data_IF_750673384826
#
_entry.id   IF_750673384826
#
_cell.length_a   1.000
_cell.length_b   1.000
_cell.length_c   1.000
_cell.angle_alpha   90.00
_cell.angle_beta   90.00
_cell.angle_gamma   90.00
#
_symmetry.space_group_name_H-M   'P 1'
#
loop_
_entity.id
_entity.type
_entity.pdbx_description
1 polymer ?
#
# COMPACT_ATOMS: atom_id res chain seq x y z
N UNK A 1 27.13 -14.17 2.76
CA UNK A 1 26.28 -14.94 2.44
C UNK A 1 25.28 -15.10 3.56
N UNK A 2 25.89 -15.01 5.24
CA UNK A 2 25.09 -15.12 6.45
C UNK A 2 24.90 -13.69 6.46
N UNK A 3 25.53 -12.37 6.36
CA UNK A 3 24.83 -10.98 6.44
C UNK A 3 23.97 -11.26 6.05
N UNK A 4 23.73 -11.60 4.58
CA UNK A 4 22.26 -11.00 3.74
C UNK A 4 21.23 -12.28 4.22
N UNK A 5 21.56 -13.09 4.97
CA UNK A 5 20.33 -13.88 5.62
C UNK A 5 19.73 -13.22 6.94
N UNK A 6 20.79 -12.96 7.78
CA UNK A 6 20.49 -11.98 8.92
C UNK A 6 19.75 -10.88 8.73
N UNK A 7 19.99 -10.32 7.78
CA UNK A 7 19.33 -8.72 7.15
C UNK A 7 18.17 -9.03 6.60
N UNK A 8 17.72 -9.97 5.49
CA UNK A 8 16.24 -10.62 5.32
C UNK A 8 15.11 -11.33 6.29
N UNK A 9 15.79 -11.71 7.62
CA UNK A 9 15.42 -12.52 8.35
C UNK A 9 14.98 -11.29 9.60
N UNK A 10 15.66 -10.01 9.48
CA UNK A 10 15.77 -8.57 10.11
C UNK A 10 14.01 -7.92 9.45
N UNK A 11 14.74 -7.96 8.26
CA UNK A 11 13.58 -7.02 6.89
C UNK A 11 12.23 -8.06 8.01
N UNK A 12 11.87 -9.25 7.19
CA UNK A 12 10.67 -10.07 7.66
C UNK A 12 9.99 -9.72 9.07
N UNK A 13 10.96 -9.35 10.32
CA UNK A 13 10.08 -9.78 11.69
C UNK A 13 10.10 -8.04 11.43
N UNK A 14 10.50 -7.34 11.11
CA UNK A 14 9.95 -5.71 11.22
C UNK A 14 8.84 -5.36 10.22
N UNK A 15 9.05 -6.49 8.88
CA UNK A 15 7.30 -6.35 8.66
C UNK A 15 6.21 -7.08 9.31
N UNK A 16 6.67 -7.97 9.82
CA UNK A 16 5.52 -9.07 10.80
C UNK A 16 5.24 -8.47 11.96
N UNK A 17 6.13 -7.36 12.13
CA UNK A 17 6.08 -6.55 13.76
C UNK A 17 5.16 -5.41 13.06
N UNK A 18 5.38 -4.52 11.84
CA UNK A 18 4.35 -3.82 11.49
C UNK A 18 2.70 -4.47 10.75
N UNK A 19 3.13 -5.25 10.53
CA UNK A 19 1.73 -5.89 10.15
C UNK A 19 0.78 -6.37 11.38
N UNK A 20 1.43 -6.52 12.39
CA UNK A 20 0.61 -6.92 13.43
C UNK A 20 0.24 -5.79 14.34
N UNK A 21 0.90 -4.82 14.69
CA UNK A 21 0.68 -3.50 15.30
C UNK A 21 -0.47 -3.21 14.23
N UNK A 22 -0.74 -2.87 12.78
CA UNK A 22 -1.69 -2.77 12.28
C UNK A 22 -2.82 -3.23 12.36
N UNK A 23 -3.14 -5.01 12.30
CA UNK A 23 -4.44 -5.54 12.59
C UNK A 23 -4.86 -5.30 14.11
N UNK A 24 -3.35 -4.87 15.30
CA UNK A 24 -4.55 -4.91 16.18
C UNK A 24 -4.63 -3.65 16.79
N UNK A 25 -4.52 -2.20 15.72
CA UNK A 25 -5.01 -0.51 15.40
C UNK A 25 -6.26 -1.00 15.02
N UNK A 26 -6.36 -1.70 14.35
CA UNK A 26 -7.76 -1.93 12.98
C UNK A 26 -8.57 -2.55 13.88
N UNK A 27 -7.90 -3.23 14.98
CA UNK A 27 -8.95 -4.52 15.84
C UNK A 27 -9.41 -3.57 17.05
N UNK A 28 -8.73 -2.32 17.64
CA UNK A 28 -9.04 -1.35 18.73
C UNK A 28 -10.26 -0.23 18.31
N UNK A 29 -10.28 -0.02 16.71
CA UNK A 29 -11.23 1.05 16.90
C UNK A 29 -12.72 0.68 15.73
N UNK A 30 -13.73 0.79 16.53
CA UNK A 30 -14.98 0.04 15.55
C UNK A 30 -15.78 1.46 14.82
N UNK A 31 -15.39 1.83 13.47
CA UNK A 31 -15.93 2.87 13.28
C UNK A 31 -16.67 2.15 11.52
N UNK A 32 -17.80 2.99 11.11
CA UNK A 32 -18.28 2.82 9.79
C UNK A 32 -17.72 3.03 8.71
N UNK A 33 -16.97 2.31 7.67
CA UNK A 33 -16.02 2.54 6.86
C UNK A 33 -16.96 2.80 5.71
N UNK A 34 -16.91 3.92 4.52
CA UNK A 34 -17.54 3.55 3.33
C UNK A 34 -18.10 2.70 2.31
N UNK A 35 -18.89 2.10 2.20
CA UNK A 35 -18.72 0.99 1.20
C UNK A 35 -17.84 1.18 -0.27
N UNK A 36 -18.18 2.31 -0.98
CA UNK A 36 -17.50 2.93 -1.93
C UNK A 36 -15.83 2.55 -1.52
N UNK A 37 -14.84 2.90 -0.67
CA UNK A 37 -13.72 2.82 -0.72
C UNK A 37 -13.40 0.95 0.19
N UNK A 38 -14.39 0.27 0.35
CA UNK A 38 -13.86 -1.11 0.57
C UNK A 38 -13.89 -1.70 -0.93
N UNK A 39 -14.77 -1.52 -1.60
CA UNK A 39 -15.13 -1.72 -3.17
C UNK A 39 -13.90 -1.65 -3.97
N UNK A 40 -13.41 -0.28 -3.59
CA UNK A 40 -11.47 0.35 -4.58
C UNK A 40 -10.63 -0.42 -4.35
N UNK A 41 -11.06 -0.79 -2.55
CA UNK A 41 -9.69 -1.47 -2.28
C UNK A 41 -9.68 -2.89 -2.35
N UNK A 42 -10.99 -3.71 -2.54
CA UNK A 42 -10.91 -4.82 -3.39
C UNK A 42 -10.53 -4.95 -4.61
N UNK A 43 -11.05 -4.28 -5.55
CA UNK A 43 -10.80 -3.76 -7.08
C UNK A 43 -8.99 -3.78 -7.04
N UNK A 44 -8.57 -2.64 -6.37
CA UNK A 44 -6.67 -2.87 -6.22
C UNK A 44 -6.01 -3.90 -5.67
N UNK A 45 -6.86 -4.75 -4.79
CA UNK A 45 -5.83 -6.06 -4.31
C UNK A 45 -6.18 -7.06 -5.57
N UNK A 46 -7.27 -7.43 -6.21
CA UNK A 46 -7.55 -7.90 -7.46
C UNK A 46 -6.46 -7.74 -8.53
N UNK A 47 -6.41 -6.32 -9.05
CA UNK A 47 -5.59 -5.94 -9.90
C UNK A 47 -4.29 -6.69 -9.30
N UNK A 48 -3.72 -6.68 -8.45
CA UNK A 48 -2.00 -7.02 -7.74
C UNK A 48 -1.80 -8.02 -8.05
N UNK A 49 -3.02 -9.21 -7.57
CA UNK A 49 -3.44 -10.75 -7.73
C UNK A 49 -3.43 -11.18 -9.31
N UNK A 50 -4.09 -10.90 -10.22
CA UNK A 50 -4.26 -10.44 -12.05
C UNK A 50 -2.91 -10.35 -12.10
N UNK A 51 -1.80 -9.55 -11.76
CA UNK A 51 -0.94 -8.90 -12.62
C UNK A 51 0.60 -10.28 -11.59
N UNK A 52 0.32 -10.31 -10.45
CA UNK A 52 0.76 -11.19 -10.10
C UNK A 52 1.07 -13.02 -11.00
N UNK A 53 -0.04 -13.01 -11.13
CA UNK A 53 -0.61 -14.44 -12.14
C UNK A 53 0.04 -14.37 -13.53
N UNK A 54 0.03 -12.85 -14.04
CA UNK A 54 0.61 -13.06 -15.41
C UNK A 54 2.24 -12.98 -15.66
N UNK A 55 2.30 -12.58 -14.46
CA UNK A 55 3.68 -12.11 -14.35
C UNK A 55 4.47 -13.89 -14.05
N UNK A 56 3.92 -15.08 -13.39
CA UNK A 56 3.70 -16.01 -13.20
C UNK A 56 3.53 -16.74 -14.75
N UNK A 57 3.07 -16.30 -15.51
CA UNK A 57 2.64 -16.70 -17.34
C UNK A 57 1.46 -17.58 -17.33
N UNK A 58 0.63 -17.26 -16.25
CA UNK A 58 -0.68 -17.60 -16.51
C UNK A 58 -1.69 -16.58 -17.72
N UNK A 59 -2.03 -17.50 -18.98
CA UNK A 59 -2.85 -17.27 -20.14
C UNK A 59 -4.10 -16.08 -19.74
N UNK A 60 -3.57 -15.47 -20.32
CA UNK A 60 -5.21 -14.21 -20.31
C UNK A 60 -6.34 -14.79 -20.70
N UNK A 61 -6.32 -16.06 -21.51
CA UNK A 61 -7.74 -16.64 -21.42
C UNK A 61 -8.09 -17.51 -20.45
N UNK A 62 -7.22 -18.34 -19.48
CA UNK A 62 -7.14 -18.50 -18.36
C UNK A 62 -7.86 -17.51 -16.61
N UNK A 63 -6.89 -16.08 -16.76
CA UNK A 63 -7.52 -15.41 -15.78
C UNK A 63 -9.07 -14.88 -16.27
N UNK A 64 -9.88 -15.14 -17.72
CA UNK A 64 -10.91 -14.37 -17.91
C UNK A 64 -11.51 -15.53 -17.33
N UNK A 65 -11.55 -16.79 -17.33
CA UNK A 65 -12.31 -17.43 -16.59
C UNK A 65 -12.69 -17.84 -15.31
N UNK A 66 -11.77 -16.40 -14.57
CA UNK A 66 -11.74 -17.27 -12.94
C UNK A 66 -13.23 -16.72 -12.80
N UNK A 67 -13.67 -16.79 -11.46
CA UNK A 67 -14.78 -16.66 -10.73
C UNK A 67 -14.21 -15.26 -10.06
N UNK A 68 -14.56 -14.05 -10.52
CA UNK A 68 -14.74 -12.86 -9.99
C UNK A 68 -15.31 -12.16 -8.59
N UNK A 69 -16.81 -13.04 -8.62
CA UNK A 69 -17.40 -12.50 -7.39
C UNK A 69 -16.99 -13.29 -6.30
N UNK A 70 -16.02 -14.53 -6.41
CA UNK A 70 -15.91 -15.77 -5.35
C UNK A 70 -14.47 -14.44 -4.92
N UNK A 71 -13.44 -14.43 -6.10
CA UNK A 71 -12.38 -13.14 -5.48
C UNK A 71 -12.84 -12.35 -4.93
N UNK A 72 -13.75 -11.23 -5.29
CA UNK A 72 -13.87 -10.36 -4.58
C UNK A 72 -14.45 -10.97 -3.26
N UNK A 73 -15.49 -11.43 -3.14
CA UNK A 73 -15.86 -12.41 -1.65
C UNK A 73 -14.38 -12.23 -0.84
N UNK A 74 -13.83 -13.14 -1.05
CA UNK A 74 -12.53 -13.90 -0.15
C UNK A 74 -11.55 -12.13 -0.34
N UNK A 75 -11.59 -11.61 -0.64
CA UNK A 75 -10.93 -10.64 -0.33
C UNK A 75 -11.16 -9.21 0.61
N UNK A 76 -12.56 -9.13 0.84
CA UNK A 76 -13.29 -8.70 1.43
C UNK A 76 -12.77 -8.01 2.37
N UNK A 77 -12.59 -9.45 3.91
CA UNK A 77 -12.18 -8.99 5.16
C UNK A 77 -11.02 -8.16 4.74
N UNK A 78 -9.88 -8.88 4.09
CA UNK A 78 -8.51 -7.73 4.27
C UNK A 78 -8.86 -6.70 3.72
N UNK A 79 -9.69 -6.20 2.78
CA UNK A 79 -9.73 -4.82 2.28
C UNK A 79 -10.52 -4.14 3.28
N UNK A 80 -11.24 -4.30 3.39
CA UNK A 80 -11.88 -3.69 5.31
C UNK A 80 -10.63 -3.45 5.97
N UNK A 81 -10.13 -4.15 6.63
CA UNK A 81 -9.00 -3.92 7.27
C UNK A 81 -7.89 -2.83 6.69
N UNK A 82 -7.58 -3.48 5.38
CA UNK A 82 -6.63 -2.24 4.89
C UNK A 82 -7.02 -0.74 4.92
N UNK A 83 -8.49 -0.92 4.55
CA UNK A 83 -9.27 1.00 4.82
C UNK A 83 -9.39 1.26 5.75
N UNK A 84 -9.59 0.44 7.11
CA UNK A 84 -9.47 0.35 8.22
C UNK A 84 -8.18 1.63 9.08
N UNK A 85 -7.30 0.90 8.11
CA UNK A 85 -5.87 1.20 9.14
C UNK A 85 -5.41 2.48 8.12
N UNK A 86 -5.57 2.79 6.53
CA UNK A 86 -5.37 4.21 6.08
C UNK A 86 -6.26 4.98 6.74
N UNK A 87 -7.55 4.59 6.84
CA UNK A 87 -8.32 6.39 7.53
C UNK A 87 -7.70 6.44 8.77
N UNK A 88 -6.97 5.19 9.83
CA UNK A 88 -6.66 5.85 11.05
C UNK A 88 -5.04 6.40 10.85
N UNK A 89 -4.54 6.35 9.81
CA UNK A 89 -3.34 6.61 9.21
C UNK A 89 -3.37 8.06 8.93
N UNK A 90 -4.35 8.49 8.55
CA UNK A 90 -4.53 9.59 7.94
C UNK A 90 -5.09 10.81 8.88
N UNK A 91 -6.05 10.10 9.96
CA UNK A 91 -6.12 10.70 11.06
C UNK A 91 -4.91 11.28 11.76
N UNK A 92 -4.34 10.09 12.39
CA UNK A 92 -2.96 10.56 12.89
C UNK A 92 -2.33 11.26 12.61
N UNK A 93 -2.14 11.25 10.93
CA UNK A 93 -0.68 12.62 10.42
C UNK A 93 -1.61 13.73 10.37
N UNK A 94 -2.64 13.80 10.18
CA UNK A 94 -3.54 15.19 10.74
C UNK A 94 -3.38 15.73 11.76
N UNK A 95 -3.30 15.22 12.99
CA UNK A 95 -3.25 15.56 14.43
C UNK A 95 -2.01 15.79 14.82
N UNK A 96 -0.91 14.78 14.04
CA UNK A 96 0.36 15.11 14.48
C UNK A 96 0.78 15.91 13.58
N UNK A 97 0.34 16.31 12.23
CA UNK A 97 1.25 17.47 11.67
C UNK A 97 2.01 16.63 10.78
N UNK A 98 1.99 15.58 10.18
CA UNK A 98 2.98 14.91 9.20
C UNK A 98 2.62 15.29 7.56
N UNK A 99 3.48 15.73 7.52
CA UNK A 99 3.44 16.25 5.91
C UNK A 99 4.91 15.88 5.02
N UNK A 100 4.39 15.73 3.77
CA UNK A 100 5.25 15.01 2.56
C UNK A 100 5.96 16.25 2.11
N UNK A 101 7.00 16.70 2.21
CA UNK A 101 8.01 17.98 0.71
C UNK A 101 7.96 17.46 -0.53
N UNK A 102 8.02 18.27 -1.37
CA UNK A 102 7.99 17.56 -2.76
C UNK A 102 9.18 17.26 -2.90
N UNK A 103 10.34 17.55 -2.13
CA UNK A 103 11.63 16.88 -2.48
C UNK A 103 11.26 15.46 -2.07
N UNK A 104 11.05 15.03 -0.74
CA UNK A 104 10.36 13.37 -0.75
C UNK A 104 9.45 12.95 -1.74
N UNK A 105 8.35 13.42 -2.54
CA UNK A 105 7.70 12.92 -3.92
C UNK A 105 8.66 13.03 -5.01
N UNK A 106 9.42 13.70 -5.06
CA UNK A 106 10.25 13.99 -6.13
C UNK A 106 11.44 12.64 -5.93
N UNK A 107 12.23 12.15 -5.04
CA UNK A 107 12.79 10.84 -4.68
C UNK A 107 11.91 9.78 -5.21
N UNK A 108 10.53 9.50 -4.80
CA UNK A 108 10.18 8.54 -4.88
C UNK A 108 9.66 8.50 -6.37
N UNK A 109 9.29 9.61 -7.00
CA UNK A 109 9.31 9.19 -8.19
C UNK A 109 10.13 8.90 -9.36
N UNK A 110 11.82 9.35 -8.29
CA UNK A 110 12.86 8.93 -9.23
C UNK A 110 12.79 7.37 -9.03
N UNK A 111 12.74 6.93 -7.44
CA UNK A 111 12.49 5.26 -7.84
C UNK A 111 12.06 4.49 -8.43
N UNK A 112 10.40 5.33 -8.76
CA UNK A 112 9.77 4.59 -9.77
C UNK A 112 9.68 4.90 -11.49
N UNK A 113 10.46 5.79 -11.73
CA UNK A 113 10.96 5.78 -12.68
C UNK A 113 12.26 4.74 -12.82
N UNK A 114 12.80 4.47 -12.16
CA UNK A 114 13.90 3.48 -12.07
C UNK A 114 13.44 1.87 -12.40
N UNK A 115 12.09 1.72 -11.52
CA UNK A 115 12.13 0.67 -11.78
C UNK A 115 10.70 0.23 -13.03
N UNK A 116 10.25 1.27 -13.37
CA UNK A 116 9.34 1.30 -14.51
C UNK A 116 9.88 1.30 -15.76
N UNK A 117 10.78 1.99 -16.08
CA UNK A 117 11.86 2.58 -16.85
C UNK A 117 11.23 3.34 -17.71
N UNK A 118 10.26 4.07 -17.35
CA UNK A 118 9.71 5.04 -17.50
C UNK A 118 10.12 6.27 -17.34
N UNK A 119 11.04 7.25 -18.31
CA UNK A 119 11.22 8.92 -18.34
C UNK A 119 10.82 9.37 -16.89
N UNK A 120 12.12 10.51 -16.10
CA UNK A 120 11.05 10.92 -15.13
C UNK A 120 10.35 12.14 -15.36
N UNK A 121 10.55 12.52 -16.51
CA UNK A 121 9.81 14.27 -16.92
C UNK A 121 8.33 13.11 -17.58
N UNK A 122 8.56 12.40 -18.36
CA UNK A 122 6.99 11.95 -18.94
C UNK A 122 6.23 10.97 -17.65
N UNK A 123 6.50 10.57 -16.95
CA UNK A 123 6.29 9.90 -15.28
C UNK A 123 5.55 11.38 -14.53
N UNK A 124 6.08 12.37 -14.94
CA UNK A 124 5.46 13.28 -13.93
C UNK A 124 4.64 14.12 -14.49
N UNK A 125 4.48 14.11 -16.17
CA UNK A 125 3.50 14.74 -16.80
C UNK A 125 2.58 14.06 -16.81
N UNK A 126 2.37 12.57 -16.72
CA UNK A 126 1.51 12.05 -16.90
C UNK A 126 0.46 11.76 -15.26
N UNK A 127 1.57 11.71 -13.91
CA UNK A 127 0.73 11.39 -12.70
C UNK A 127 0.26 12.78 -12.45
N UNK A 128 1.05 14.04 -13.17
CA UNK A 128 -0.14 15.46 -12.90
C UNK A 128 -1.39 15.39 -13.60
N UNK A 129 -1.79 14.89 -14.97
CA UNK A 129 -2.79 14.99 -15.23
C UNK A 129 -3.60 13.59 -15.13
N UNK A 130 -3.32 12.46 -14.36
CA UNK A 130 -4.22 11.80 -13.79
C UNK A 130 -4.61 11.43 -12.11
N UNK A 131 -3.77 12.92 -11.38
CA UNK A 131 -4.16 13.05 -9.84
C UNK A 131 -2.89 11.70 -9.40
N UNK A 132 -2.31 11.52 -9.80
CA UNK A 132 -1.49 10.10 -9.37
C UNK A 132 -0.02 10.78 -8.24
N UNK A 133 -0.08 12.24 -8.75
CA UNK A 133 0.85 12.83 -8.17
C UNK A 133 0.46 12.53 -6.27
N UNK A 134 -0.81 13.23 -6.40
CA UNK A 134 -1.48 13.46 -4.92
C UNK A 134 -1.81 12.01 -4.14
N UNK A 135 -2.04 11.20 -4.72
CA UNK A 135 -1.81 9.75 -4.49
C UNK A 135 -0.53 8.98 -4.32
N UNK A 136 0.31 9.42 -5.08
CA UNK A 136 1.62 8.98 -3.96
C UNK A 136 2.23 9.97 -2.66
N UNK A 137 1.85 11.11 -2.80
CA UNK A 137 1.67 12.22 -1.55
C UNK A 137 1.49 11.25 -0.49
N UNK A 138 0.26 11.24 -0.78
CA UNK A 138 -0.68 10.72 0.69
C UNK A 138 -0.37 9.19 0.78
N UNK A 139 0.09 8.55 -0.20
CA UNK A 139 0.89 7.02 -0.15
C UNK A 139 2.06 7.27 1.24
N UNK A 140 2.52 7.89 0.59
CA UNK A 140 4.05 8.56 1.48
C UNK A 140 4.15 9.09 3.11
N UNK A 141 2.79 9.69 2.82
CA UNK A 141 2.48 10.26 3.86
C UNK A 141 1.81 9.23 5.44
N UNK A 142 1.14 8.39 4.58
CA UNK A 142 0.86 7.19 5.59
C UNK A 142 1.91 6.10 5.63
N UNK A 143 3.12 5.82 4.75
CA UNK A 143 4.22 5.39 5.50
C UNK A 143 5.20 6.08 6.52
N UNK A 144 4.92 7.09 5.89
CA UNK A 144 5.87 8.15 7.58
C UNK A 144 5.01 8.00 8.51
N UNK A 145 3.44 8.12 8.31
CA UNK A 145 2.80 7.82 9.72
C UNK A 145 3.42 6.44 10.24
N UNK A 146 2.85 5.30 9.68
CA UNK A 146 3.15 4.35 10.23
C UNK A 146 4.89 3.92 10.99
N UNK A 147 6.07 4.36 10.25
CA UNK A 147 7.46 4.65 10.45
C UNK A 147 7.10 4.90 11.71
N UNK A 148 6.75 6.35 12.22
CA UNK A 148 6.61 7.27 13.31
C UNK A 148 5.87 6.31 14.70
N UNK A 149 4.82 6.31 14.19
CA UNK A 149 4.11 5.02 14.74
C UNK A 149 4.93 3.95 15.52
N UNK A 150 5.74 3.14 14.62
CA UNK A 150 6.75 2.28 14.84
C UNK A 150 7.93 1.83 15.83
N UNK A 151 9.16 3.21 15.48
CA UNK A 151 9.38 3.83 16.15
C UNK A 151 9.28 4.28 17.80
N UNK A 152 7.79 4.63 18.43
CA UNK A 152 7.17 4.73 19.19
C UNK A 152 7.26 3.38 19.99
N UNK A 153 7.37 2.67 19.62
CA UNK A 153 6.76 0.75 20.15
C UNK A 153 8.18 1.09 21.18
N UNK A 154 7.82 0.20 22.69
CA UNK A 154 8.63 -0.13 23.25
C UNK A 154 9.47 -1.68 22.66
N UNK A 155 10.48 -1.45 22.32
CA UNK A 155 11.83 -2.32 21.31
C UNK A 155 11.56 -3.64 21.90
#
# INVERSE_FOLDING_TARGET
MRERLQERKRQSLESEARDKMLEDLAAKFDFPVPETFVQQQIDARLERGLRALAAQGMDPAQMRGLDFDRLRAVQRDAALGEVKVQILLDRIAGEENITVSDEEVDNELQLVSLQTREPLDTLKVRLSQDGGLGRIRQQLRREKTLTALYERLPG
#
